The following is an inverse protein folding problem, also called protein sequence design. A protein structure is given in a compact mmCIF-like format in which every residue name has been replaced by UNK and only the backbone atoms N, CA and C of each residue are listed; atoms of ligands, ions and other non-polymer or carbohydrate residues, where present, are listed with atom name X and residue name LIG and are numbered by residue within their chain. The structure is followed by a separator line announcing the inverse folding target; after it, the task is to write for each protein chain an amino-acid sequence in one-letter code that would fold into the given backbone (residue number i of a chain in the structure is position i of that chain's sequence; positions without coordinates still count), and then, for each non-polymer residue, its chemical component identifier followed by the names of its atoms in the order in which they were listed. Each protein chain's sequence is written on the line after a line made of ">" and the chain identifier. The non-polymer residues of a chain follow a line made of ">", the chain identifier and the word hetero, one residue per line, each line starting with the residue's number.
data_IF_406348410645
#
_entry.id   IF_406348410645
#
_cell.length_a   1.000
_cell.length_b   1.000
_cell.length_c   1.000
_cell.angle_alpha   90.00
_cell.angle_beta   90.00
_cell.angle_gamma   90.00
#
_symmetry.space_group_name_H-M   'P 1'
#
loop_
_entity.id
_entity.type
_entity.pdbx_description
1 polymer ?
#
# COMPACT_ATOMS: atom_id res chain seq x y z
N UNK A 1 17.72 -12.94 14.60
CA UNK A 1 17.37 -14.49 13.89
C UNK A 1 18.95 -14.28 12.89
N UNK A 2 19.80 -15.83 12.74
CA UNK A 2 20.34 -15.72 11.81
C UNK A 2 20.01 -15.96 10.46
N UNK A 3 20.60 -15.89 8.83
CA UNK A 3 20.32 -15.93 7.88
C UNK A 3 19.79 -17.46 7.82
N UNK A 4 20.24 -18.65 8.13
CA UNK A 4 19.84 -19.70 8.11
C UNK A 4 18.55 -19.97 8.50
N UNK A 5 18.22 -19.47 9.84
CA UNK A 5 16.98 -19.55 10.19
C UNK A 5 15.76 -18.63 9.65
N UNK A 6 16.09 -17.55 8.62
CA UNK A 6 14.65 -17.30 8.76
C UNK A 6 14.42 -18.08 6.87
N UNK A 7 15.17 -18.62 6.26
CA UNK A 7 15.12 -19.76 5.69
C UNK A 7 13.56 -20.35 6.14
N UNK A 8 12.87 -20.89 7.15
CA UNK A 8 11.77 -21.77 7.86
C UNK A 8 10.76 -20.67 7.61
N UNK A 9 9.49 -20.16 6.78
CA UNK A 9 8.84 -19.22 6.88
C UNK A 9 8.09 -19.08 7.81
N UNK A 10 8.08 -20.47 8.71
CA UNK A 10 6.97 -20.26 9.55
C UNK A 10 7.75 -19.58 10.99
N UNK A 11 9.22 -19.88 11.27
CA UNK A 11 9.59 -19.36 12.40
C UNK A 11 9.73 -18.02 11.73
N UNK A 12 9.88 -17.23 11.14
CA UNK A 12 10.23 -16.19 10.56
C UNK A 12 8.82 -15.09 10.55
N UNK A 13 7.76 -16.05 10.45
CA UNK A 13 6.83 -15.60 10.40
C UNK A 13 6.33 -15.41 11.56
N UNK A 14 6.67 -16.13 12.35
CA UNK A 14 6.16 -16.25 14.19
C UNK A 14 7.12 -15.04 14.52
N UNK A 15 8.46 -14.99 14.52
CA UNK A 15 9.40 -14.01 14.66
C UNK A 15 9.18 -12.71 14.48
N UNK A 16 8.44 -12.57 13.14
CA UNK A 16 7.88 -10.84 12.75
C UNK A 16 6.31 -10.82 13.71
N UNK A 17 5.70 -11.45 13.62
CA UNK A 17 4.96 -11.06 14.63
C UNK A 17 5.26 -10.93 16.56
N UNK A 18 6.62 -11.02 16.82
CA UNK A 18 6.99 -10.62 18.36
C UNK A 18 7.64 -9.31 18.08
N UNK A 19 7.30 -8.16 17.04
CA UNK A 19 7.59 -6.82 16.83
C UNK A 19 6.87 -5.79 16.00
N UNK A 20 7.27 -5.33 15.26
CA UNK A 20 7.36 -3.76 14.27
C UNK A 20 8.41 -4.24 13.29
N UNK A 21 8.38 -4.28 12.15
CA UNK A 21 9.41 -4.61 11.02
C UNK A 21 9.61 -3.39 10.06
N UNK A 22 10.60 -3.13 9.12
CA UNK A 22 10.41 -2.18 8.40
C UNK A 22 9.55 -1.88 7.65
N UNK A 23 8.59 -2.92 6.77
CA UNK A 23 7.70 -3.08 5.98
C UNK A 23 6.42 -2.56 6.68
N UNK A 24 6.11 -2.19 8.15
CA UNK A 24 5.40 -2.00 8.78
C UNK A 24 5.00 -0.67 8.91
N UNK A 25 6.61 0.21 9.12
CA UNK A 25 6.80 1.61 9.36
C UNK A 25 5.87 2.04 8.41
N UNK A 26 5.58 1.96 7.00
CA UNK A 26 4.72 2.41 6.04
C UNK A 26 3.34 2.40 6.16
N UNK A 27 2.61 1.40 7.02
CA UNK A 27 1.64 1.40 7.41
C UNK A 27 0.73 1.80 8.37
N UNK A 28 2.16 2.32 9.47
CA UNK A 28 1.61 2.79 11.04
C UNK A 28 1.76 4.16 10.48
N UNK A 29 2.41 4.76 9.49
CA UNK A 29 2.46 6.15 8.86
C UNK A 29 1.25 6.64 8.06
N UNK A 30 0.82 6.00 7.66
CA UNK A 30 -0.73 5.81 6.38
C UNK A 30 -0.08 5.78 5.15
N UNK A 31 1.51 5.75 5.04
CA UNK A 31 2.03 6.08 3.50
C UNK A 31 1.99 4.29 3.08
N UNK A 32 1.66 3.33 3.24
CA UNK A 32 1.46 1.99 2.35
C UNK A 32 -0.05 2.21 1.65
N UNK A 33 0.43 1.61 0.41
CA UNK A 33 -0.95 1.82 -0.23
C UNK A 33 -1.55 0.85 -0.39
N UNK A 34 -0.82 -0.71 0.46
CA UNK A 34 -1.18 -1.82 0.42
C UNK A 34 -1.98 -2.60 2.03
N UNK A 35 -1.45 -1.72 2.72
CA UNK A 35 -2.05 -2.32 3.91
C UNK A 35 -2.22 -0.89 4.76
N UNK A 36 -2.85 -0.96 5.63
CA UNK A 36 -3.77 0.26 6.45
C UNK A 36 -2.87 -0.02 7.72
N UNK A 37 -2.99 0.76 8.83
CA UNK A 37 -2.73 0.52 9.93
C UNK A 37 -3.91 -0.70 10.81
N UNK A 38 -4.98 0.01 10.75
CA UNK A 38 -6.26 -1.17 11.13
C UNK A 38 -5.79 -2.40 10.79
N UNK A 39 -5.80 -3.00 9.09
CA UNK A 39 -5.19 -3.71 8.63
C UNK A 39 -3.94 -5.00 9.61
N UNK A 40 -3.09 -3.82 9.95
CA UNK A 40 -1.45 -3.98 10.59
C UNK A 40 -2.00 -4.45 11.51
N UNK A 41 -3.00 -4.05 12.88
CA UNK A 41 -3.31 -3.80 13.84
C UNK A 41 -4.06 -5.39 14.13
N UNK A 42 -4.97 -6.00 12.93
CA UNK A 42 -5.78 -6.90 13.22
C UNK A 42 -4.71 -8.60 13.01
N UNK A 43 -3.92 -8.43 12.40
CA UNK A 43 -2.76 -9.21 12.06
C UNK A 43 -1.88 -9.14 13.22
N UNK A 44 -1.26 -8.46 13.86
CA UNK A 44 -0.14 -8.16 14.62
C UNK A 44 -1.06 -9.02 16.67
N UNK A 45 -2.46 -8.73 16.51
CA UNK A 45 -3.33 -9.52 17.27
C UNK A 45 -3.52 -10.58 17.25
N UNK A 46 -3.52 -11.28 15.82
CA UNK A 46 -4.08 -12.59 15.48
C UNK A 46 -5.48 -12.54 15.59
N UNK A 47 -6.01 -11.32 14.87
CA UNK A 47 -7.55 -11.55 14.66
C UNK A 47 -7.81 -11.38 13.45
N UNK A 48 -6.71 -11.72 12.80
CA UNK A 48 -6.62 -12.02 11.16
C UNK A 48 -5.53 -12.67 10.63
N UNK A 49 -5.31 -13.86 9.97
CA UNK A 49 -4.28 -13.84 9.32
C UNK A 49 -3.74 -13.04 8.11
N UNK A 50 -2.31 -12.56 7.86
CA UNK A 50 -1.91 -12.24 6.81
C UNK A 50 -1.97 -12.78 5.42
N UNK A 51 -2.68 -11.94 4.44
CA UNK A 51 -2.75 -12.74 3.57
C UNK A 51 -1.98 -14.15 2.76
N UNK A 52 -1.82 -15.07 2.40
CA UNK A 52 -0.78 -15.80 1.92
C UNK A 52 -0.61 -15.55 0.37
N UNK A 53 0.58 -14.68 0.11
CA UNK A 53 1.05 -14.31 -0.91
C UNK A 53 2.15 -14.85 -1.38
N UNK A 54 1.99 -16.03 -1.00
CA UNK A 54 3.43 -17.51 -1.37
C UNK A 54 3.44 -17.43 -3.07
N UNK A 55 2.07 -17.43 -3.42
CA UNK A 55 1.79 -17.74 -5.30
C UNK A 55 2.01 -16.76 -5.81
N UNK A 56 2.10 -15.22 -5.31
CA UNK A 56 2.33 -14.42 -6.43
C UNK A 56 3.30 -14.28 -6.68
N UNK A 57 3.42 -14.48 -8.24
CA UNK A 57 4.80 -14.41 -8.76
C UNK A 57 5.62 -12.96 -8.58
N UNK A 58 5.28 -12.35 -7.92
CA UNK A 58 5.83 -10.87 -7.66
C UNK A 58 6.97 -11.24 -6.20
N UNK A 59 6.41 -11.41 -5.86
CA UNK A 59 7.03 -12.44 -4.35
C UNK A 59 8.25 -13.49 -4.38
N UNK A 60 7.95 -14.37 -5.42
CA UNK A 60 8.62 -15.13 -5.75
C UNK A 60 9.80 -14.84 -6.26
N UNK A 61 9.71 -13.87 -7.97
CA UNK A 61 10.47 -12.94 -8.08
C UNK A 61 11.62 -12.05 -7.21
N UNK A 62 11.06 -11.23 -6.28
CA UNK A 62 11.22 -10.12 -5.58
C UNK A 62 12.61 -10.95 -4.69
N UNK A 63 11.78 -12.29 -4.38
CA UNK A 63 13.28 -13.34 -3.87
C UNK A 63 14.19 -13.72 -4.13
N UNK A 64 14.12 -14.25 -5.70
CA UNK A 64 14.81 -14.88 -6.43
C UNK A 64 15.92 -13.44 -6.81
N UNK A 65 15.28 -12.26 -7.13
CA UNK A 65 16.05 -11.33 -7.69
C UNK A 65 16.69 -10.32 -6.55
N UNK A 66 16.92 -10.28 -5.16
CA UNK A 66 17.25 -9.92 -4.30
C UNK A 66 18.92 -9.78 -4.00
N UNK A 67 19.59 -10.83 -4.57
CA UNK A 67 20.76 -11.43 -4.78
C UNK A 67 21.45 -10.37 -6.33
N UNK A 68 20.94 -10.61 -7.29
CA UNK A 68 21.12 -9.89 -8.38
C UNK A 68 21.18 -8.47 -8.04
N UNK A 69 20.04 -7.92 -7.68
CA UNK A 69 20.31 -6.62 -6.96
C UNK A 69 20.82 -6.14 -6.55
N UNK A 70 21.48 -6.57 -5.23
CA UNK A 70 22.33 -6.70 -4.58
C UNK A 70 24.09 -6.78 -4.95
N UNK A 71 23.88 -7.75 -6.16
CA UNK A 71 25.30 -7.67 -6.37
C UNK A 71 25.59 -6.34 -8.07
N UNK A 72 24.45 -5.68 -8.32
CA UNK A 72 24.44 -5.07 -9.08
C UNK A 72 24.53 -3.68 -8.89
N UNK A 73 24.17 -3.73 -7.44
CA UNK A 73 24.38 -2.25 -6.26
C UNK A 73 26.37 -2.64 -6.28
N UNK A 74 26.81 -3.27 -5.59
CA UNK A 74 28.12 -3.94 -5.50
C UNK A 74 29.11 -3.70 -6.81
N UNK A 75 28.76 -4.06 -7.89
CA UNK A 75 29.50 -3.67 -8.92
C UNK A 75 29.80 -2.09 -9.76
N UNK A 76 28.75 -1.56 -9.21
CA UNK A 76 28.42 -0.13 -9.41
C UNK A 76 29.23 1.00 -8.46
N UNK A 77 28.88 0.05 -7.20
CA UNK A 77 29.21 1.57 -6.07
C UNK A 77 30.87 0.81 -5.94
N UNK A 78 31.45 -0.33 -6.59
CA UNK A 78 32.73 -0.81 -5.71
C UNK A 78 32.39 -1.30 -4.06
N UNK A 79 31.49 -1.08 -3.69
CA UNK A 79 31.47 -1.60 -2.16
C UNK A 79 31.24 -2.98 -2.20
N UNK A 80 31.84 -3.23 -0.73
CA UNK A 80 31.64 -4.82 -0.41
C UNK A 80 30.49 -4.85 0.40
N UNK A 81 29.55 -5.92 0.40
CA UNK A 81 28.05 -6.10 0.66
C UNK A 81 28.55 -7.82 1.59
N UNK A 82 27.65 -8.03 2.35
CA UNK A 82 27.16 -9.29 3.14
C UNK A 82 25.89 -9.52 3.83
N UNK A 83 25.17 -10.80 3.69
CA UNK A 83 23.93 -10.82 4.27
C UNK A 83 24.20 -10.40 5.37
N UNK A 84 22.38 -10.09 6.34
CA UNK A 84 22.71 -10.01 7.29
C UNK A 84 21.17 -10.78 7.35
N UNK A 85 20.64 -11.18 8.93
CA UNK A 85 19.55 -11.84 9.03
C UNK A 85 18.91 -10.46 9.79
N UNK A 86 17.29 -11.36 10.46
CA UNK A 86 16.96 -9.85 10.86
C UNK A 86 17.41 -9.61 12.70
N UNK A 87 17.62 -8.20 12.85
CA UNK A 87 18.29 -7.69 13.51
C UNK A 87 16.99 -7.57 14.59
N UNK A 88 17.14 -7.28 15.82
CA UNK A 88 16.17 -6.70 17.18
C UNK A 88 17.04 -5.27 17.72
N UNK A 89 16.15 -4.23 18.31
CA UNK A 89 16.74 -3.33 19.02
C UNK A 89 17.05 -3.55 20.37
N UNK A 90 17.97 -3.37 21.12
CA UNK A 90 18.63 -3.85 22.54
C UNK A 90 17.44 -3.34 23.31
N UNK A 91 17.28 -1.99 23.38
CA UNK A 91 16.37 -1.17 24.11
C UNK A 91 15.28 -1.70 24.18
N UNK A 92 14.44 -1.67 22.97
CA UNK A 92 12.89 -1.43 22.31
C UNK A 92 12.87 -2.85 21.78
N UNK A 93 13.10 -4.27 22.55
CA UNK A 93 12.70 -5.16 21.50
C UNK A 93 11.81 -5.65 20.39
N UNK A 94 10.63 -4.72 20.42
CA UNK A 94 9.67 -4.54 19.42
C UNK A 94 10.24 -3.77 17.87
N UNK A 95 11.17 -3.12 18.38
CA UNK A 95 11.51 -3.17 17.00
C UNK A 95 12.77 -4.08 16.18
N UNK A 96 12.16 -4.14 14.99
CA UNK A 96 12.77 -5.88 14.06
C UNK A 96 13.50 -5.20 13.06
N UNK A 97 14.51 -5.25 12.31
CA UNK A 97 14.93 -4.97 11.40
C UNK A 97 15.39 -6.43 10.30
N UNK A 98 14.38 -6.21 9.24
CA UNK A 98 15.07 -7.43 8.15
C UNK A 98 16.25 -7.17 7.15
N UNK A 99 17.18 -7.12 7.43
CA UNK A 99 17.89 -6.20 6.82
C UNK A 99 18.68 -7.47 5.56
N UNK A 100 18.71 -6.69 4.22
CA UNK A 100 19.02 -7.26 3.49
C UNK A 100 20.29 -8.36 3.49
N UNK A 101 20.99 -6.85 2.84
CA UNK A 101 22.84 -6.38 3.38
C UNK A 101 23.26 -5.53 4.31
N UNK A 102 24.54 -5.78 4.61
CA UNK A 102 25.30 -4.98 5.21
C UNK A 102 26.39 -4.19 4.26
N UNK A 103 27.24 -3.15 4.35
CA UNK A 103 27.87 -2.90 3.87
C UNK A 103 29.39 -3.22 4.02
N UNK A 104 29.78 -3.85 4.04
CA UNK A 104 31.70 -3.91 4.91
C UNK A 104 32.18 -3.17 4.89
N UNK A 105 33.09 -2.35 5.70
CA UNK A 105 33.84 -1.01 6.08
C UNK A 105 33.20 0.50 6.27
N UNK A 106 31.86 0.10 6.36
CA UNK A 106 30.82 1.35 6.25
C UNK A 106 29.96 1.28 7.04
N UNK A 107 29.09 2.34 7.96
CA UNK A 107 28.19 1.47 8.58
C UNK A 107 27.16 2.08 7.72
N UNK A 108 26.35 1.35 7.02
CA UNK A 108 25.10 1.20 6.44
C UNK A 108 24.61 -0.21 5.88
N UNK A 109 23.36 0.17 5.96
CA UNK A 109 22.48 -1.02 5.38
C UNK A 109 21.88 -1.44 3.62
N UNK A 110 21.64 -1.88 3.32
CA UNK A 110 21.24 -2.20 1.55
C UNK A 110 19.73 -2.92 2.00
N UNK A 111 18.94 -2.30 1.34
CA UNK A 111 17.64 -3.17 1.22
C UNK A 111 17.17 -2.69 -0.43
N UNK A 112 16.96 -4.04 -0.99
CA UNK A 112 16.48 -4.59 -2.09
C UNK A 112 15.07 -4.53 -2.87
N UNK A 113 14.94 -3.81 -3.48
CA UNK A 113 13.52 -3.65 -4.20
C UNK A 113 13.09 -4.68 -5.49
N UNK A 114 12.25 -5.12 -5.96
CA UNK A 114 11.98 -5.33 -7.06
C UNK A 114 10.38 -4.51 -7.88
N UNK A 115 10.07 -4.09 -8.84
CA UNK A 115 9.09 -3.32 -9.05
C UNK A 115 8.40 -2.94 -10.83
N UNK A 116 7.21 -3.20 -10.89
CA UNK A 116 6.68 -3.02 -12.02
C UNK A 116 7.34 -1.62 -12.69
N UNK A 117 7.13 -1.52 -13.94
CA UNK A 117 7.76 -0.91 -14.74
C UNK A 117 6.58 0.55 -15.75
N UNK A 118 6.00 0.34 -14.42
CA UNK A 118 5.20 1.64 -14.41
C UNK A 118 5.40 2.75 -13.00
N UNK A 119 6.33 1.97 -12.37
CA UNK A 119 6.83 2.76 -10.77
C UNK A 119 7.90 3.85 -11.20
N UNK A 120 8.27 3.42 -12.41
CA UNK A 120 9.75 4.20 -12.96
C UNK A 120 9.78 5.79 -12.65
N UNK A 121 8.54 6.56 -12.75
CA UNK A 121 8.57 7.98 -12.09
C UNK A 121 8.80 8.13 -10.74
N UNK A 122 8.16 7.03 -9.47
CA UNK A 122 8.26 7.06 -8.88
C UNK A 122 9.84 7.43 -7.86
N UNK A 123 10.65 6.63 -8.74
CA UNK A 123 12.04 6.94 -9.01
C UNK A 123 12.71 8.00 -9.74
N UNK A 124 12.26 8.12 -10.39
CA UNK A 124 13.28 9.49 -11.25
C UNK A 124 13.77 10.72 -10.27
N UNK A 125 15.12 11.73 -10.17
CA UNK A 125 15.69 11.96 -9.77
C UNK A 125 15.96 11.88 -8.25
N UNK A 126 15.60 12.76 -7.08
CA UNK A 126 15.84 12.09 -5.68
C UNK A 126 14.40 11.66 -5.02
N UNK A 127 13.22 10.98 -5.68
CA UNK A 127 11.90 10.83 -5.72
C UNK A 127 12.22 9.28 -4.76
N UNK A 128 11.50 9.01 -3.70
CA UNK A 128 11.43 7.89 -3.42
C UNK A 128 10.00 7.64 -2.80
N UNK A 129 9.67 5.97 -2.98
CA UNK A 129 8.10 6.13 -2.09
C UNK A 129 8.15 5.91 -0.99
N UNK A 130 7.36 7.02 -0.58
CA UNK A 130 7.55 6.92 1.13
C UNK A 130 7.73 5.66 1.99
N UNK A 131 6.34 4.84 1.52
CA UNK A 131 6.43 4.00 2.13
C UNK A 131 7.95 3.19 2.17
N UNK A 132 8.84 3.59 1.46
CA UNK A 132 10.26 2.64 1.37
C UNK A 132 11.32 3.82 2.06
N UNK A 133 10.46 5.03 1.85
CA UNK A 133 11.56 6.22 2.97
C UNK A 133 11.44 5.76 4.38
N UNK A 134 10.31 5.82 4.78
CA UNK A 134 10.25 5.33 6.16
C UNK A 134 10.52 3.68 6.58
N UNK A 135 10.59 3.14 5.91
CA UNK A 135 11.38 1.54 6.14
C UNK A 135 12.79 1.90 6.05
N UNK A 136 13.35 2.51 5.29
CA UNK A 136 15.16 2.66 5.84
C UNK A 136 15.32 3.53 6.95
N UNK A 137 13.98 4.56 7.50
CA UNK A 137 14.59 5.30 8.49
C UNK A 137 14.17 4.52 9.98
N UNK A 138 12.99 3.29 9.42
CA UNK A 138 12.85 2.35 10.30
C UNK A 138 14.17 1.22 11.12
N UNK A 139 14.78 0.95 9.99
CA UNK A 139 15.85 0.34 9.65
C UNK A 139 16.88 1.08 10.94
N UNK A 140 17.73 2.24 10.26
CA UNK A 140 18.42 3.25 10.98
C UNK A 140 18.10 3.24 12.22
N UNK A 141 17.03 3.86 12.77
CA UNK A 141 16.48 3.46 14.04
C UNK A 141 16.85 2.34 14.64
N UNK A 142 16.32 1.14 14.37
CA UNK A 142 16.31 -0.26 14.99
C UNK A 142 18.16 -0.43 14.60
N UNK A 143 18.64 -0.02 14.01
CA UNK A 143 20.29 -0.82 14.02
C UNK A 143 21.27 0.60 14.37
N UNK A 144 20.82 1.80 14.67
CA UNK A 144 22.01 2.53 14.62
C UNK A 144 22.74 3.30 13.91
N UNK A 145 21.87 2.64 12.40
CA UNK A 145 23.45 3.02 10.97
C UNK A 145 22.78 4.64 10.72
N UNK A 146 23.67 5.09 10.53
CA UNK A 146 23.58 6.59 9.80
C UNK A 146 22.95 6.82 8.48
N UNK A 147 23.34 5.85 7.50
CA UNK A 147 22.88 5.66 5.97
C UNK A 147 22.01 4.30 5.84
N UNK A 148 20.82 4.59 4.71
CA UNK A 148 20.63 2.90 4.29
C UNK A 148 20.66 3.10 2.92
N UNK A 149 21.11 2.32 2.00
CA UNK A 149 20.55 2.14 1.11
C UNK A 149 19.72 1.49 0.36
N UNK A 150 19.56 1.75 -0.68
CA UNK A 150 18.23 1.41 -1.44
C UNK A 150 18.40 1.22 -3.02
N UNK A 151 18.05 -0.18 -3.16
CA UNK A 151 18.20 -0.68 -4.56
C UNK A 151 17.02 -0.55 -5.69
N UNK A 152 16.91 -0.60 -6.43
CA UNK A 152 15.28 -1.41 -7.17
C UNK A 152 15.67 -1.65 -8.49
N UNK A 153 15.36 -3.00 -8.92
CA UNK A 153 15.43 -3.48 -10.40
C UNK A 153 13.59 -3.07 -10.89
N UNK A 154 13.28 -1.94 -11.78
CA UNK A 154 12.56 -2.00 -12.35
C UNK A 154 11.79 -2.19 -13.54
N UNK A 155 11.03 -2.99 -13.79
CA UNK A 155 10.26 -3.58 -15.15
C UNK A 155 11.32 -5.13 -15.13
N UNK A 156 12.40 -4.95 -14.87
CA UNK A 156 13.49 -6.76 -14.79
C UNK A 156 14.29 -5.78 -15.59
N UNK A 157 14.91 -4.15 -16.24
CA UNK A 157 15.61 -4.11 -17.15
C UNK A 157 16.35 -2.71 -16.68
N UNK A 158 15.56 -2.23 -15.36
CA UNK A 158 16.19 -0.80 -15.12
C UNK A 158 16.18 -0.07 -13.55
N UNK A 159 17.92 -0.48 -13.14
CA UNK A 159 18.79 -0.81 -12.22
C UNK A 159 18.37 0.88 -11.82
N UNK A 160 17.84 1.11 -10.40
CA UNK A 160 18.38 2.47 -9.61
C UNK A 160 18.56 2.25 -8.28
N UNK A 161 19.66 3.21 -7.61
CA UNK A 161 19.53 2.82 -6.17
C UNK A 161 19.71 4.57 -5.61
N UNK A 162 19.53 4.47 -4.29
CA UNK A 162 19.67 5.65 -3.69
C UNK A 162 20.35 5.63 -2.34
N UNK A 163 20.90 6.65 -1.40
CA UNK A 163 21.69 6.26 -0.57
C UNK A 163 20.53 7.86 0.74
N UNK A 164 19.85 6.91 1.17
CA UNK A 164 18.62 7.34 2.58
C UNK A 164 19.22 7.76 3.66
N UNK A 165 19.86 9.10 3.73
CA UNK A 165 20.52 9.58 5.19
C UNK A 165 19.24 9.49 6.37
N UNK A 166 20.14 9.15 7.58
CA UNK A 166 19.28 9.42 8.31
C UNK A 166 18.48 10.66 9.30
N UNK A 167 17.10 10.72 9.06
CA UNK A 167 16.83 12.14 9.77
C UNK A 167 16.35 11.91 10.95
N UNK A 168 16.90 12.55 11.81
CA UNK A 168 16.27 12.62 13.56
C UNK A 168 15.18 13.14 14.24
N UNK A 169 14.71 14.14 13.34
CA UNK A 169 13.23 14.36 13.86
C UNK A 169 12.01 13.74 13.01
N UNK A 170 12.55 12.88 11.94
CA UNK A 170 11.50 11.98 11.39
C UNK A 170 11.51 10.64 11.98
N UNK A 171 12.34 10.12 12.49
CA UNK A 171 12.94 9.31 13.33
C UNK A 171 11.85 9.58 14.68
N UNK A 172 12.08 10.15 15.17
CA UNK A 172 11.26 10.87 16.15
C UNK A 172 10.00 10.96 16.21
N UNK A 173 9.17 11.08 15.18
CA UNK A 173 8.26 10.94 14.84
C UNK A 173 7.64 9.49 14.68
N UNK A 174 8.46 8.65 13.68
CA UNK A 174 8.35 7.40 13.48
C UNK A 174 8.32 6.96 15.07
N UNK A 175 9.40 6.66 15.72
CA UNK A 175 9.59 6.13 16.94
C UNK A 175 7.58 6.40 18.05
N UNK A 176 7.86 7.41 18.19
CA UNK A 176 6.26 7.70 18.70
C UNK A 176 5.40 6.84 17.97
N UNK A 177 5.14 7.15 16.67
CA UNK A 177 3.82 6.46 15.89
C UNK A 177 3.86 5.16 16.12
N UNK A 178 5.24 4.34 16.04
CA UNK A 178 4.98 3.38 16.17
C UNK A 178 5.27 2.23 17.84
N UNK A 179 5.92 3.23 18.79
CA UNK A 179 5.60 2.98 20.17
C UNK A 179 4.28 3.12 20.67
N UNK A 180 3.15 4.19 20.09
CA UNK A 180 1.86 3.83 20.59
C UNK A 180 1.49 2.94 19.39
N UNK A 181 1.40 2.66 18.35
CA UNK A 181 0.96 0.85 17.61
C UNK A 181 1.19 0.38 18.51
N UNK A 182 2.94 0.11 19.02
CA UNK A 182 2.95 -1.48 19.19
C UNK A 182 2.27 -1.19 21.47
N UNK A 183 2.48 -0.40 21.76
CA UNK A 183 2.49 -0.33 23.26
C UNK A 183 0.87 -0.41 23.16
N UNK A 184 0.13 0.16 22.89
CA UNK A 184 -1.21 0.52 23.46
C UNK A 184 -1.96 -0.04 21.98
N UNK A 185 -1.84 -0.15 20.61
CA UNK A 185 -2.72 -0.62 19.90
C UNK A 185 -2.65 -2.09 19.88
N UNK A 186 -1.29 -2.32 19.99
CA UNK A 186 -1.37 -4.49 19.69
C UNK A 186 -0.71 -4.74 21.42
N UNK A 187 -0.28 -4.39 22.54
CA UNK A 187 -0.12 -4.99 23.75
C UNK A 187 -1.28 -4.68 24.54
N UNK A 188 -1.61 -3.52 24.47
CA UNK A 188 -3.06 -3.20 25.38
C UNK A 188 -4.67 -3.77 24.37
N UNK A 189 -4.54 -3.48 23.54
CA UNK A 189 -5.68 -4.40 22.60
C UNK A 189 -6.62 -3.45 22.07
N UNK A 190 -5.80 -2.13 22.14
CA UNK A 190 -6.93 -0.91 21.72
C UNK A 190 -6.94 -0.91 20.39
N UNK A 191 -8.18 -0.38 19.83
CA UNK A 191 -8.07 -0.33 18.12
C UNK A 191 -7.59 0.62 17.76
N UNK A 192 -6.80 0.79 16.75
CA UNK A 192 -6.69 2.30 15.68
C UNK A 192 -7.73 2.36 15.47
N UNK A 193 -7.38 4.05 14.59
CA UNK A 193 -8.30 4.82 13.78
C UNK A 193 -9.14 4.01 12.84
N UNK A 194 -10.09 4.13 12.24
CA UNK A 194 -10.60 3.72 11.23
C UNK A 194 -9.92 4.29 10.11
N UNK A 195 -9.49 4.29 9.72
CA UNK A 195 -9.18 5.47 7.99
C UNK A 195 -10.25 4.74 6.48
N UNK A 196 -10.09 5.63 5.72
CA UNK A 196 -10.58 5.83 4.31
C UNK A 196 -9.60 4.94 3.13
N UNK A 197 -9.27 4.15 3.59
CA UNK A 197 -8.51 3.30 2.72
C UNK A 197 -8.99 2.11 2.19
N UNK A 198 -8.76 1.22 1.03
CA UNK A 198 -9.64 0.30 0.84
C UNK A 198 -8.65 -0.89 1.65
N UNK A 199 -7.71 -0.81 2.10
CA UNK A 199 -7.21 -2.32 2.95
C UNK A 199 -8.19 -1.97 4.14
N UNK A 200 -8.78 -1.18 4.80
CA UNK A 200 -9.52 -1.08 5.92
C UNK A 200 -10.57 -1.23 4.96
N UNK A 201 -11.45 -1.12 4.37
CA UNK A 201 -12.40 -2.05 4.17
C UNK A 201 -12.56 -2.69 3.79
N UNK A 202 -11.26 -3.54 3.14
CA UNK A 202 -11.36 -5.21 3.06
C UNK A 202 -11.22 -6.13 4.13
N UNK A 203 -10.45 -4.86 5.38
CA UNK A 203 -10.28 -5.66 6.71
C UNK A 203 -11.22 -5.81 7.31
N UNK A 204 -12.21 -4.84 7.09
CA UNK A 204 -13.59 -4.61 7.82
C UNK A 204 -14.75 -5.59 7.43
N UNK A 205 -14.36 -6.07 6.22
CA UNK A 205 -15.68 -6.89 5.23
C UNK A 205 -14.96 -8.28 5.81
N UNK A 206 -13.90 -8.61 5.67
CA UNK A 206 -12.97 -9.74 6.10
C UNK A 206 -13.68 -9.97 7.97
N UNK A 207 -13.31 -9.40 8.60
CA UNK A 207 -13.60 -9.68 10.68
C UNK A 207 -14.86 -9.67 10.81
N UNK A 208 -15.88 -9.05 9.68
CA UNK A 208 -17.31 -9.08 9.92
C UNK A 208 -17.67 -9.79 8.96
N UNK A 209 -17.99 -10.93 8.82
CA UNK A 209 -18.92 -12.10 8.07
C UNK A 209 -20.84 -11.78 7.56
N UNK A 210 -21.18 -10.90 8.21
CA UNK A 210 -22.88 -10.45 8.21
C UNK A 210 -23.72 -11.74 8.54
N UNK A 211 -24.43 -11.41 7.47
CA UNK A 211 -25.78 -12.35 7.55
C UNK A 211 -26.43 -12.32 9.55
N UNK A 212 -26.29 -11.35 9.54
CA UNK A 212 -27.21 -11.51 11.04
C UNK A 212 -27.69 -10.30 10.73
N UNK A 213 -29.53 -10.67 10.33
CA UNK A 213 -31.01 -9.56 10.12
C UNK A 213 -31.57 -9.25 11.48
N UNK A 214 -30.98 -9.40 12.81
CA UNK A 214 -31.38 -8.37 13.75
C UNK A 214 -30.97 -7.43 14.13
N UNK A 215 -32.05 -6.20 14.00
CA UNK A 215 -31.69 -4.57 14.05
C UNK A 215 -30.71 -4.74 15.55
N UNK A 216 -29.64 -4.00 15.56
CA UNK A 216 -29.01 -3.64 16.94
C UNK A 216 -29.29 -2.10 16.82
N UNK A 217 -29.55 -1.35 18.30
CA UNK A 217 -28.87 0.12 18.09
C UNK A 217 -27.15 0.19 18.29
N UNK A 218 -27.26 1.91 17.47
CA UNK A 218 -25.96 1.91 17.20
C UNK A 218 -25.51 2.91 18.44
N UNK A 219 -24.42 2.85 19.06
CA UNK A 219 -24.30 3.75 19.76
C UNK A 219 -24.29 5.43 19.55
N UNK A 220 -24.49 6.06 20.58
CA UNK A 220 -24.63 7.81 19.92
C UNK A 220 -23.88 8.46 18.83
N UNK A 221 -22.55 8.50 18.98
CA UNK A 221 -21.25 8.50 18.08
C UNK A 221 -21.72 8.29 16.68
N UNK A 222 -22.89 7.29 16.90
CA UNK A 222 -22.94 7.13 14.79
C UNK A 222 -24.12 8.01 14.34
N UNK A 223 -24.73 8.98 15.28
CA UNK A 223 -24.93 10.19 15.01
C UNK A 223 -24.18 11.50 14.03
N UNK A 224 -22.92 11.59 14.76
CA UNK A 224 -22.32 12.57 14.48
C UNK A 224 -21.75 11.62 13.33
N UNK A 225 -20.72 10.61 13.02
CA UNK A 225 -20.81 10.20 11.68
C UNK A 225 -21.73 9.80 10.57
N UNK A 226 -22.88 9.58 10.68
CA UNK A 226 -23.41 9.57 9.93
C UNK A 226 -23.86 11.15 9.60
N UNK A 227 -23.93 12.43 10.12
CA UNK A 227 -24.13 13.69 9.14
C UNK A 227 -23.07 14.08 8.84
N UNK A 228 -21.64 14.10 9.10
CA UNK A 228 -20.53 13.79 8.14
C UNK A 228 -20.77 13.24 6.93
N UNK A 229 -21.38 12.14 6.70
CA UNK A 229 -21.38 11.19 5.75
C UNK A 229 -22.06 11.89 4.70
N UNK A 230 -23.75 12.56 5.61
CA UNK A 230 -24.66 12.96 4.60
C UNK A 230 -23.73 14.50 4.14
N UNK A 231 -22.84 15.50 4.96
CA UNK A 231 -22.25 16.75 4.61
C UNK A 231 -21.33 16.50 3.37
N UNK A 232 -20.98 15.07 3.06
CA UNK A 232 -19.42 14.51 2.46
C UNK A 232 -20.36 14.25 1.26
N UNK A 233 -21.10 13.87 0.66
CA UNK A 233 -22.59 13.16 0.19
C UNK A 233 -22.79 14.50 -0.72
N UNK A 234 -23.11 15.73 0.13
CA UNK A 234 -23.47 16.86 -0.24
C UNK A 234 -23.03 17.80 -1.17
N UNK A 235 -21.48 17.83 -0.68
CA UNK A 235 -20.38 18.55 -1.12
C UNK A 235 -19.68 17.70 -2.41
N UNK A 236 -19.66 16.44 -2.31
CA UNK A 236 -19.08 15.76 -3.28
C UNK A 236 -20.16 15.76 -4.62
N UNK A 237 -21.97 16.02 -4.69
CA UNK A 237 -22.64 16.45 -5.14
C UNK A 237 -22.59 17.83 -5.67
N UNK A 238 -22.27 18.99 -4.97
CA UNK A 238 -22.05 20.34 -5.16
C UNK A 238 -20.80 20.80 -6.28
N UNK A 239 -19.53 19.96 -5.87
CA UNK A 239 -18.40 20.07 -6.76
C UNK A 239 -18.61 19.18 -7.99
N UNK A 240 -18.67 18.16 -8.48
CA UNK A 240 -19.75 17.48 -9.21
C UNK A 240 -20.12 18.82 -10.70
N UNK A 241 -20.81 19.24 -9.63
CA UNK A 241 -22.10 19.82 -10.52
C UNK A 241 -21.04 21.43 -10.67
N UNK A 242 -20.30 21.81 -9.96
CA UNK A 242 -19.37 22.77 -10.33
C UNK A 242 -18.46 22.76 -11.28
N UNK A 243 -18.15 21.73 -11.42
CA UNK A 243 -17.40 20.95 -12.14
C UNK A 243 -17.82 21.00 -13.83
N UNK A 244 -19.16 20.66 -13.89
CA UNK A 244 -20.25 20.27 -15.24
C UNK A 244 -20.11 21.55 -15.68
N UNK A 245 -20.00 22.34 -14.95
CA UNK A 245 -20.60 23.86 -15.32
C UNK A 245 -19.12 24.93 -16.15
N UNK A 246 -17.83 24.24 -15.14
CA UNK A 246 -16.77 24.20 -15.78
C UNK A 246 -16.38 23.95 -17.06
N UNK A 247 -16.84 22.76 -17.18
CA UNK A 247 -16.93 21.98 -18.63
C UNK A 247 -18.02 22.19 -19.53
N UNK A 248 -18.97 22.47 -19.10
CA UNK A 248 -19.83 23.57 -19.88
C UNK A 248 -19.49 24.80 -20.66
N UNK A 249 -19.20 25.36 -19.53
CA UNK A 249 -18.54 26.93 -20.22
C UNK A 249 -17.10 26.36 -21.39
N UNK A 250 -16.11 25.64 -21.00
CA UNK A 250 -15.27 25.35 -22.05
C UNK A 250 -16.10 24.74 -23.21
N UNK A 251 -16.73 23.65 -23.08
CA UNK A 251 -17.41 23.25 -24.66
C UNK A 251 -18.42 24.42 -25.03
N UNK A 252 -18.99 25.46 -24.44
CA UNK A 252 -19.15 26.45 -24.98
C UNK A 252 -18.41 27.49 -25.52
N UNK A 253 -17.38 27.84 -25.41
CA UNK A 253 -15.98 28.42 -25.72
C UNK A 253 -15.55 27.48 -27.18
N UNK A 254 -15.82 26.54 -27.22
CA UNK A 254 -14.98 25.40 -28.14
C UNK A 254 -15.81 25.27 -29.44
N UNK A 255 -17.23 25.38 -28.90
CA UNK A 255 -18.48 25.62 -29.83
C UNK A 255 -18.15 23.94 -30.71
N UNK A 256 -18.09 24.44 -32.56
CA UNK A 256 -18.51 23.34 -33.13
C UNK A 256 -16.55 22.86 -33.26
N UNK A 257 -15.81 23.02 -32.75
CA UNK A 257 -14.52 22.83 -32.83
C UNK A 257 -13.92 21.52 -31.63
N UNK A 258 -13.59 20.25 -32.27
CA UNK A 258 -13.38 19.55 -31.28
C UNK A 258 -11.78 19.46 -30.87
N UNK A 259 -11.15 20.29 -30.84
CA UNK A 259 -9.62 20.94 -30.02
C UNK A 259 -9.49 22.31 -30.43
N UNK A 260 -9.05 22.79 -28.89
CA UNK A 260 -8.74 24.20 -28.41
C UNK A 260 -7.24 24.54 -27.85
N UNK A 261 -6.87 24.80 -27.71
CA UNK A 261 -5.36 25.55 -26.81
C UNK A 261 -5.46 26.56 -25.87
N UNK A 262 -4.64 27.04 -24.77
CA UNK A 262 -4.75 27.83 -23.98
C UNK A 262 -3.38 28.05 -23.93
N UNK A 263 -2.64 28.33 -24.27
CA UNK A 263 -1.08 28.45 -24.45
C UNK A 263 -0.50 27.37 -25.01
N UNK A 264 0.32 26.03 -24.44
CA UNK A 264 0.65 24.92 -24.79
C UNK A 264 0.25 23.70 -24.67
N UNK A 265 -1.27 23.83 -23.21
CA UNK A 265 -2.14 23.34 -23.11
C UNK A 265 -3.67 22.74 -24.30
N UNK A 266 -3.10 21.50 -24.74
CA UNK A 266 -4.18 21.50 -25.45
C UNK A 266 -5.69 20.69 -25.03
N UNK A 267 -6.57 20.98 -25.30
CA UNK A 267 -8.42 20.66 -24.56
C UNK A 267 -8.66 20.02 -26.17
N UNK A 268 -9.77 18.63 -25.73
CA UNK A 268 -9.87 18.10 -27.08
C UNK A 268 -11.59 17.81 -26.33
N UNK A 269 -12.33 17.76 -26.89
CA UNK A 269 -13.68 17.46 -27.15
C UNK A 269 -14.23 16.77 -28.33
N UNK A 270 -14.07 15.97 -28.25
CA UNK A 270 -14.35 14.91 -29.74
C UNK A 270 -15.79 13.84 -29.94
N UNK A 271 -16.35 13.58 -30.68
CA UNK A 271 -17.16 12.44 -31.00
C UNK A 271 -16.53 11.31 -30.23
N UNK A 272 -17.46 10.48 -29.43
CA UNK A 272 -16.96 9.31 -29.26
C UNK A 272 -18.13 8.16 -29.59
N UNK A 273 -17.64 6.94 -30.25
CA UNK A 273 -18.55 6.40 -30.41
C UNK A 273 -19.25 5.62 -29.24
N UNK A 274 -20.41 5.39 -29.55
CA UNK A 274 -21.51 4.90 -28.58
C UNK A 274 -20.82 4.08 -28.14
N UNK A 275 -21.04 2.96 -27.11
CA UNK A 275 -20.97 1.83 -26.23
C UNK A 275 -21.59 0.38 -26.65
N UNK A 276 -21.31 0.20 -27.57
CA UNK A 276 -21.68 -1.59 -27.82
C UNK A 276 -21.51 -1.96 -26.55
N UNK A 277 -23.09 -2.42 -26.36
CA UNK A 277 -23.70 -3.58 -25.04
C UNK A 277 -24.26 -4.67 -25.63
N UNK A 278 -23.84 -5.87 -25.27
CA UNK A 278 -25.07 -7.23 -25.71
C UNK A 278 -26.78 -6.54 -25.28
N UNK A 279 -27.56 -6.99 -25.76
CA UNK A 279 -28.55 -7.15 -24.85
C UNK A 279 -28.88 -7.77 -24.63
N UNK A 280 -28.74 -7.91 -23.18
CA UNK A 280 -29.14 -9.50 -22.26
C UNK A 280 -30.28 -9.34 -21.98
N UNK A 281 -30.78 -8.77 -22.45
CA UNK A 281 -32.84 -8.94 -22.08
C UNK A 281 -33.37 -9.75 -23.34
N UNK A 282 -32.48 -9.83 -24.33
CA UNK A 282 -33.05 -10.11 -25.89
C UNK A 282 -32.17 -11.48 -25.72
N UNK A 283 -31.01 -11.69 -25.51
CA UNK A 283 -30.36 -12.86 -25.07
C UNK A 283 -30.84 -13.88 -24.53
N UNK A 284 -31.54 -13.13 -23.64
CA UNK A 284 -31.82 -14.26 -22.51
C UNK A 284 -33.59 -15.02 -22.90
N UNK A 285 -34.21 -14.38 -23.77
CA UNK A 285 -35.51 -14.31 -24.22
C UNK A 285 -34.98 -15.26 -25.33
N UNK A 286 -34.87 -14.60 -26.20
CA UNK A 286 -34.19 -15.87 -27.87
C UNK A 286 -32.85 -16.72 -27.61
N UNK A 287 -32.27 -16.40 -26.58
CA UNK A 287 -31.25 -17.77 -26.58
C UNK A 287 -30.74 -18.17 -25.45
N UNK A 288 -31.98 -18.20 -24.69
CA UNK A 288 -31.64 -18.75 -23.31
C UNK A 288 -30.38 -19.88 -22.57
N UNK A 289 -30.25 -20.65 -23.47
CA UNK A 289 -29.21 -21.65 -23.53
C UNK A 289 -27.84 -20.95 -23.55
N UNK A 290 -27.38 -20.82 -24.16
CA UNK A 290 -26.30 -19.23 -24.63
C UNK A 290 -26.19 -18.34 -23.29
N UNK A 291 -27.07 -17.57 -22.74
CA UNK A 291 -27.40 -16.54 -21.95
C UNK A 291 -26.87 -17.62 -20.43
N UNK A 292 -27.22 -18.71 -20.17
CA UNK A 292 -26.97 -19.23 -19.18
C UNK A 292 -25.48 -19.79 -18.90
N UNK A 293 -24.79 -20.30 -19.95
CA UNK A 293 -23.54 -20.73 -20.94
C UNK A 293 -22.42 -18.99 -20.71
N UNK A 294 -23.20 -18.36 -21.09
CA UNK A 294 -21.87 -16.69 -20.89
C UNK A 294 -22.77 -15.87 -19.23
N UNK A 295 -23.17 -16.33 -18.76
CA UNK A 295 -23.64 -15.59 -17.25
C UNK A 295 -22.70 -16.11 -16.17
N UNK A 296 -22.32 -15.25 -15.76
CA UNK A 296 -21.64 -15.36 -14.64
C UNK A 296 -21.81 -14.22 -12.83
N UNK A 297 -21.73 -15.14 -12.42
CA UNK A 297 -22.68 -14.68 -11.03
C UNK A 297 -21.16 -13.79 -10.51
N UNK A 298 -21.27 -12.25 -10.11
CA UNK A 298 -20.07 -12.47 -9.51
C UNK A 298 -19.82 -12.57 -7.92
N UNK A 299 -18.88 -12.36 -7.27
CA UNK A 299 -18.73 -12.91 -5.40
C UNK A 299 -20.04 -11.80 -4.68
N UNK A 300 -20.69 -12.10 -4.06
CA UNK A 300 -21.78 -11.48 -3.64
C UNK A 300 -20.63 -10.37 -2.49
N UNK A 301 -21.49 -9.04 -2.12
CA UNK A 301 -20.76 -8.26 -1.84
C UNK A 301 -21.73 -7.51 -0.45
N UNK A 302 -21.09 -6.98 0.91
CA UNK A 302 -21.83 -6.25 1.63
C UNK A 302 -21.66 -4.89 1.12
N UNK A 303 -22.99 -3.98 1.66
CA UNK A 303 -23.02 -2.57 1.28
C UNK A 303 -23.69 -1.63 1.83
N UNK A 304 -22.96 -0.82 2.60
CA UNK A 304 -23.44 0.27 3.34
C UNK A 304 -24.52 0.95 2.27
N UNK A 305 -25.44 1.21 3.18
CA UNK A 305 -26.70 2.73 2.81
C UNK A 305 -26.92 2.71 3.81
N UNK A 306 -26.75 4.60 3.88
CA UNK A 306 -26.61 6.00 4.79
C UNK A 306 -26.85 7.28 4.21
#
# INVERSE_FOLDING_TARGET
>A
MMVEQMKDRDVWRQTRNLGIGGSDAGAIMGMNPWKSKYQLWLEKTGQAEPEDISGKESVYWGTVLEAPVADRFAELTGKKIRRAGMMQNIKDPWMLANVDRLIVGEKAGLECKCTNAFSVKDWKEDNLPDSYYWQCQHYMMTTGLPVWYIAVLIGGNSFDYKAVPRHDDDIKALYEAEAEFWLKNVKEGVMPDIDGSESTAKAIEKQFAGNKSDPIELPSEAADILQLLHNFKQQEKDVKAAIQEQENKLCAMMGDYEIGFIGDQKITWKWQDGRITVDSKKLKKDFPEIYAQVTKQGKPSRRLRA
#
